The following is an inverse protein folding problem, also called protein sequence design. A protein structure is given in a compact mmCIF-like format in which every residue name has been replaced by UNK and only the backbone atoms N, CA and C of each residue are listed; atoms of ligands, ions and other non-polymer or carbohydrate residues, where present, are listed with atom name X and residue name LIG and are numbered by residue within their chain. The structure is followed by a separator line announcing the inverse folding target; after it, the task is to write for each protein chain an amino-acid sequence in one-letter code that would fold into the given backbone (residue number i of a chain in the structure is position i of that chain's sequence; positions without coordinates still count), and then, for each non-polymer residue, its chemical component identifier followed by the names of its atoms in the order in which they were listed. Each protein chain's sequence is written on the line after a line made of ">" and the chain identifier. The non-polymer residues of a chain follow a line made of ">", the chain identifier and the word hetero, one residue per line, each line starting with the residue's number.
data_IF_502387651882
#
_entry.id   IF_502387651882
#
_cell.length_a   1.000
_cell.length_b   1.000
_cell.length_c   1.000
_cell.angle_alpha   90.00
_cell.angle_beta   90.00
_cell.angle_gamma   90.00
#
_symmetry.space_group_name_H-M   'P 1'
#
loop_
_entity.id
_entity.type
_entity.pdbx_description
1 polymer ?
#
# COMPACT_ATOMS: atom_id res chain seq x y z
N UNK A 1 52.71 50.56 -15.28
CA UNK A 1 53.04 49.31 -15.32
C UNK A 1 51.89 48.62 -14.86
N UNK A 2 50.56 48.55 -14.95
CA UNK A 2 49.75 48.37 -14.10
C UNK A 2 49.01 47.17 -14.40
N UNK A 3 49.54 45.57 -13.62
CA UNK A 3 49.05 44.77 -13.43
C UNK A 3 47.87 44.24 -12.91
N UNK A 4 46.66 43.61 -14.26
CA UNK A 4 45.46 43.42 -13.70
C UNK A 4 45.69 42.18 -13.59
N UNK A 5 45.35 41.35 -12.08
CA UNK A 5 44.86 40.28 -11.49
C UNK A 5 43.97 39.87 -12.22
N UNK A 6 43.38 38.91 -13.00
CA UNK A 6 42.11 38.41 -13.09
C UNK A 6 41.60 37.10 -12.41
N UNK A 7 40.81 37.18 -11.19
CA UNK A 7 40.68 35.95 -10.33
C UNK A 7 39.65 35.24 -11.55
N UNK A 8 39.86 34.36 -10.96
CA UNK A 8 39.43 33.02 -12.39
C UNK A 8 38.43 32.63 -11.05
N UNK A 9 37.17 32.66 -11.22
CA UNK A 9 36.04 32.02 -10.04
C UNK A 9 35.67 30.79 -10.84
N UNK A 10 36.33 29.58 -9.89
CA UNK A 10 36.08 28.10 -10.40
C UNK A 10 34.47 27.65 -9.47
N UNK A 11 33.18 28.23 -10.57
CA UNK A 11 31.75 27.78 -10.14
C UNK A 11 32.10 26.21 -9.90
N UNK A 12 32.00 25.58 -8.82
CA UNK A 12 31.90 23.73 -8.67
C UNK A 12 30.20 23.49 -8.53
N UNK A 13 29.89 22.99 -9.95
CA UNK A 13 28.57 22.66 -9.95
C UNK A 13 28.42 21.17 -9.46
N UNK A 14 27.80 21.13 -7.90
CA UNK A 14 27.74 20.28 -7.21
C UNK A 14 25.96 19.76 -7.93
N UNK A 15 26.46 18.67 -9.34
CA UNK A 15 25.73 17.90 -9.22
C UNK A 15 24.92 17.19 -8.64
N UNK A 16 23.93 17.27 -7.57
CA UNK A 16 23.29 16.23 -6.83
C UNK A 16 22.68 15.10 -7.98
N UNK A 17 23.65 14.13 -7.35
CA UNK A 17 23.48 12.49 -7.85
C UNK A 17 22.45 11.83 -7.67
N UNK A 18 21.27 12.35 -8.43
CA UNK A 18 20.24 11.64 -8.25
C UNK A 18 20.08 10.18 -8.05
N UNK A 19 20.07 9.48 -7.14
CA UNK A 19 20.01 7.78 -7.04
C UNK A 19 19.59 7.40 -8.92
N UNK A 20 19.85 6.42 -9.72
CA UNK A 20 19.25 6.00 -10.80
C UNK A 20 17.96 5.46 -10.11
N UNK A 21 16.80 5.66 -10.83
CA UNK A 21 15.69 5.09 -10.84
C UNK A 21 15.69 3.44 -11.11
N UNK A 22 15.58 2.48 -10.40
CA UNK A 22 15.80 1.04 -10.64
C UNK A 22 14.27 0.94 -10.89
N UNK A 23 14.17 -0.07 -12.11
CA UNK A 23 12.66 -0.63 -12.65
C UNK A 23 12.71 -1.99 -11.55
N UNK A 24 11.69 -1.83 -11.12
CA UNK A 24 11.22 -3.05 -10.53
C UNK A 24 9.76 -3.89 -11.08
N UNK A 25 10.92 -5.37 -11.19
CA UNK A 25 10.29 -6.27 -11.99
C UNK A 25 8.92 -6.82 -10.99
N UNK A 26 8.80 -7.04 -10.06
CA UNK A 26 7.76 -6.79 -9.20
C UNK A 26 6.35 -6.08 -9.01
N UNK A 27 6.88 -4.97 -9.63
CA UNK A 27 6.11 -3.76 -9.42
C UNK A 27 6.62 -2.63 -10.39
N UNK A 28 5.79 -3.06 -11.57
CA UNK A 28 6.09 -2.07 -12.55
C UNK A 28 5.08 -0.86 -12.55
N UNK A 29 6.18 0.14 -13.15
CA UNK A 29 5.64 1.26 -12.49
C UNK A 29 5.45 2.70 -14.33
N UNK A 30 5.70 1.37 -15.16
CA UNK A 30 5.45 2.22 -16.49
C UNK A 30 4.27 2.93 -16.85
N UNK A 31 4.23 3.88 -17.64
CA UNK A 31 2.95 4.63 -17.80
C UNK A 31 1.97 3.99 -18.49
N UNK A 32 0.63 3.47 -18.72
CA UNK A 32 -0.80 3.25 -19.13
C UNK A 32 -0.42 2.02 -18.62
N UNK A 33 0.44 1.26 -17.99
CA UNK A 33 -0.22 -0.11 -17.36
C UNK A 33 -1.34 0.37 -16.45
N UNK A 34 -2.25 -0.76 -16.44
CA UNK A 34 -3.36 -1.10 -15.55
C UNK A 34 -3.81 -2.28 -15.33
N UNK A 35 -4.30 -2.47 -13.92
CA UNK A 35 -4.79 -3.89 -13.60
C UNK A 35 -6.48 -3.58 -13.37
N UNK A 36 -7.14 -4.58 -13.43
CA UNK A 36 -8.60 -4.73 -12.91
C UNK A 36 -8.55 -6.12 -12.08
N UNK A 37 -8.96 -5.63 -11.06
CA UNK A 37 -9.59 -6.61 -9.71
C UNK A 37 -10.97 -6.73 -9.84
N UNK A 38 -11.24 -8.51 -9.47
CA UNK A 38 -12.27 -8.87 -8.44
C UNK A 38 -12.47 -8.41 -7.31
N UNK A 39 -12.62 -8.18 -6.37
CA UNK A 39 -12.51 -7.43 -5.14
C UNK A 39 -14.07 -8.42 -4.51
N UNK A 40 -13.95 -9.27 -3.55
CA UNK A 40 -14.80 -10.10 -2.70
C UNK A 40 -14.61 -9.38 -1.28
N UNK A 41 -15.65 -8.80 -0.60
CA UNK A 41 -15.67 -8.96 0.92
C UNK A 41 -16.28 -9.69 1.74
N UNK A 42 -16.04 -10.53 2.36
CA UNK A 42 -17.27 -10.55 3.62
C UNK A 42 -17.10 -10.58 4.93
N UNK A 43 -18.36 -9.68 5.29
CA UNK A 43 -18.53 -8.93 6.23
C UNK A 43 -18.51 -10.31 7.19
N UNK A 44 -18.51 -9.48 9.08
CA UNK A 44 -18.53 -11.15 9.89
C UNK A 44 -19.88 -10.41 11.42
N UNK A 45 -20.28 -11.59 11.77
CA UNK A 45 -21.58 -11.53 12.13
C UNK A 45 -21.53 -10.03 12.99
N UNK A 46 -22.68 -9.63 13.11
CA UNK A 46 -24.25 -10.74 13.33
C UNK A 46 -24.45 -10.03 11.87
N UNK A 47 -24.16 -9.55 10.98
CA UNK A 47 -25.23 -9.28 9.75
C UNK A 47 -23.40 -10.00 8.89
N UNK A 48 -23.71 -11.09 8.48
CA UNK A 48 -22.94 -11.57 7.76
C UNK A 48 -23.15 -11.40 6.61
N UNK A 49 -22.10 -11.13 5.45
CA UNK A 49 -22.53 -10.71 3.82
C UNK A 49 -21.51 -10.16 3.61
N UNK A 50 -21.60 -10.50 1.51
CA UNK A 50 -20.86 -10.73 1.27
C UNK A 50 -20.83 -9.64 -0.17
N UNK A 51 -19.84 -8.82 0.01
CA UNK A 51 -19.88 -7.23 -0.96
C UNK A 51 -19.23 -7.69 -2.23
N UNK A 52 -19.44 -7.75 -3.71
CA UNK A 52 -18.50 -8.25 -4.82
C UNK A 52 -18.45 -6.83 -5.74
N UNK A 53 -17.42 -6.62 -5.87
CA UNK A 53 -16.86 -5.11 -6.70
C UNK A 53 -15.92 -5.27 -7.65
N UNK A 54 -15.34 -4.61 -8.51
CA UNK A 54 -14.44 -4.21 -9.38
C UNK A 54 -13.70 -3.14 -8.69
N UNK A 55 -12.16 -3.13 -8.91
CA UNK A 55 -11.34 -2.05 -8.75
C UNK A 55 -10.18 -2.41 -9.96
N UNK A 56 -10.12 -0.70 -10.45
CA UNK A 56 -8.67 -0.65 -11.72
C UNK A 56 -7.87 0.54 -10.94
N UNK A 57 -6.76 0.03 -11.31
CA UNK A 57 -5.69 1.14 -10.81
C UNK A 57 -4.71 1.17 -12.07
N UNK A 58 -4.23 2.31 -12.37
CA UNK A 58 -4.09 2.72 -13.03
C UNK A 58 -2.73 3.68 -13.41
N UNK A 59 -1.40 2.93 -13.88
CA UNK A 59 -0.28 4.09 -14.00
C UNK A 59 -0.56 5.55 -14.50
N UNK A 60 -0.25 6.32 -14.37
CA UNK A 60 -0.50 7.59 -14.82
C UNK A 60 0.66 8.52 -15.26
N UNK A 61 1.90 8.11 -15.20
CA UNK A 61 3.46 8.03 -15.10
C UNK A 61 3.80 9.11 -14.32
N UNK A 62 4.94 9.46 -14.39
CA UNK A 62 5.70 10.80 -13.84
C UNK A 62 4.58 11.68 -13.26
N UNK A 63 5.65 12.13 -11.97
CA UNK A 63 4.72 13.14 -11.79
C UNK A 63 5.94 13.93 -10.11
N UNK A 64 5.99 15.37 -10.41
CA UNK A 64 6.35 15.86 -9.22
C UNK A 64 5.57 15.44 -7.72
N UNK A 65 6.25 15.40 -7.20
CA UNK A 65 5.38 15.36 -5.57
C UNK A 65 6.72 16.35 -4.66
N UNK A 66 5.69 17.86 -4.24
CA UNK A 66 6.90 18.03 -3.21
C UNK A 66 8.65 18.53 -3.92
N UNK A 67 8.55 18.62 -4.82
CA UNK A 67 10.04 19.30 -5.89
C UNK A 67 10.78 17.87 -5.87
N UNK A 68 10.51 16.62 -5.97
CA UNK A 68 10.78 15.42 -6.40
C UNK A 68 9.97 14.22 -7.05
N UNK A 69 11.02 13.68 -7.98
CA UNK A 69 10.02 12.83 -9.34
C UNK A 69 9.41 11.47 -8.27
N UNK A 70 8.33 11.77 -8.80
CA UNK A 70 7.53 10.37 -7.73
C UNK A 70 6.81 9.72 -9.81
N UNK A 71 6.08 8.26 -9.35
CA UNK A 71 5.38 8.00 -10.36
C UNK A 71 3.92 7.92 -9.35
N UNK A 72 3.07 8.76 -10.61
CA UNK A 72 1.47 8.76 -10.05
C UNK A 72 1.05 7.46 -10.59
N UNK A 73 0.16 6.72 -9.52
CA UNK A 73 -0.80 5.35 -9.61
C UNK A 73 -2.52 6.22 -9.27
N UNK A 74 -3.60 5.56 -10.04
CA UNK A 74 -4.71 6.12 -9.43
C UNK A 74 -5.74 5.02 -10.00
N UNK A 75 -6.65 4.89 -8.66
CA UNK A 75 -7.55 4.04 -8.74
C UNK A 75 -8.91 4.44 -9.26
N UNK A 76 -9.87 4.00 -10.28
CA UNK A 76 -11.09 4.31 -10.49
C UNK A 76 -12.65 4.96 -9.61
N UNK A 77 -11.89 4.61 -8.41
CA UNK A 77 -12.72 5.08 -7.14
C UNK A 77 -12.18 6.45 -6.79
N UNK A 78 -11.21 7.23 -7.53
CA UNK A 78 -11.12 8.47 -7.59
C UNK A 78 -9.16 8.36 -6.26
N UNK A 79 -9.03 7.33 -5.58
CA UNK A 79 -7.68 7.49 -5.33
C UNK A 79 -6.26 7.23 -5.57
N UNK A 80 -5.50 8.76 -5.25
CA UNK A 80 -4.04 8.44 -5.86
C UNK A 80 -3.09 8.13 -4.87
N UNK A 81 -1.62 7.55 -5.34
CA UNK A 81 -0.87 7.56 -4.58
C UNK A 81 0.32 7.90 -5.47
N UNK A 82 1.30 8.57 -5.06
CA UNK A 82 2.85 8.75 -5.22
C UNK A 82 4.13 7.76 -4.80
N UNK A 83 4.24 6.99 -5.78
CA UNK A 83 5.79 6.42 -5.17
C UNK A 83 6.89 6.55 -6.01
N UNK A 84 8.07 5.89 -5.23
CA UNK A 84 9.72 6.13 -5.89
C UNK A 84 9.69 4.63 -5.67
N UNK A 85 10.85 4.23 -6.70
CA UNK A 85 11.99 2.87 -6.57
C UNK A 85 12.96 3.59 -7.14
N UNK A 86 13.46 3.11 -6.03
CA UNK A 86 15.06 3.16 -5.89
C UNK A 86 15.79 2.37 -5.51
N UNK A 87 17.38 2.27 -5.15
CA UNK A 87 17.98 1.35 -4.58
C UNK A 87 17.42 0.24 -2.95
N UNK A 88 16.14 1.69 -2.49
CA UNK A 88 15.85 1.34 -0.82
C UNK A 88 14.47 0.42 -1.66
N UNK A 89 14.14 0.12 -2.74
CA UNK A 89 12.99 -0.46 -3.19
C UNK A 89 11.71 0.41 -3.97
N UNK A 90 10.99 -0.47 -3.82
CA UNK A 90 9.69 0.55 -4.01
C UNK A 90 8.69 1.18 -2.76
N UNK A 91 8.62 2.50 -2.42
CA UNK A 91 8.03 2.98 -1.96
C UNK A 91 6.92 3.82 -1.70
N UNK A 92 6.01 4.10 -1.09
CA UNK A 92 4.60 5.17 -1.20
C UNK A 92 5.29 6.14 -0.48
N UNK A 93 5.74 7.44 -0.83
CA UNK A 93 5.66 8.52 0.01
C UNK A 93 4.71 9.83 -0.27
N UNK A 94 3.32 9.77 -0.70
CA UNK A 94 2.21 10.47 -0.43
C UNK A 94 0.67 9.66 -1.28
N UNK A 95 -0.15 9.91 -0.64
CA UNK A 95 -1.47 9.40 -1.35
C UNK A 95 -2.72 10.74 -0.98
N UNK A 96 -4.01 10.73 -1.50
CA UNK A 96 -5.05 11.22 -1.79
C UNK A 96 -6.06 10.16 -1.59
N UNK A 97 -7.01 10.65 -0.98
CA UNK A 97 -8.26 10.19 -0.87
C UNK A 97 -9.25 10.85 -2.05
N UNK A 98 -10.28 10.02 -2.62
CA UNK A 98 -11.31 10.68 -3.33
C UNK A 98 -11.79 11.91 -2.56
N UNK A 99 -12.31 11.37 -1.79
CA UNK A 99 -12.92 12.91 -1.37
C UNK A 99 -12.09 14.09 -0.50
N UNK A 100 -10.67 13.90 -0.57
CA UNK A 100 -9.78 15.24 0.07
C UNK A 100 -9.65 15.74 -1.62
N UNK A 101 -9.58 16.95 -1.22
CA UNK A 101 -9.04 17.85 -1.90
C UNK A 101 -7.44 18.27 -1.85
N UNK A 102 -6.38 17.98 -1.38
CA UNK A 102 -5.35 18.14 -1.47
C UNK A 102 -4.39 16.35 -0.97
N UNK A 103 -3.54 16.14 -1.63
CA UNK A 103 -2.81 15.21 -1.38
C UNK A 103 -1.73 15.63 0.04
N UNK A 104 -1.65 14.11 0.68
CA UNK A 104 -1.16 14.24 2.05
C UNK A 104 0.36 13.39 1.76
N UNK A 105 0.92 13.88 2.47
CA UNK A 105 2.31 13.20 2.45
C UNK A 105 2.29 11.84 3.38
N UNK A 106 2.83 10.49 3.25
CA UNK A 106 2.39 9.76 4.52
C UNK A 106 3.55 10.14 5.20
N UNK A 107 2.86 10.11 6.78
CA UNK A 107 4.04 10.42 7.83
C UNK A 107 5.19 9.55 8.02
N UNK A 108 5.44 8.60 7.61
CA UNK A 108 6.16 6.98 7.62
C UNK A 108 6.32 6.87 6.09
N UNK A 109 7.20 6.80 5.29
CA UNK A 109 7.06 6.14 3.96
C UNK A 109 7.15 4.59 4.21
N UNK A 110 6.32 4.92 3.34
CA UNK A 110 5.58 3.38 3.17
C UNK A 110 5.89 2.04 2.12
N UNK A 111 6.91 1.19 2.77
CA UNK A 111 7.73 0.41 2.04
C UNK A 111 6.99 -0.53 1.16
N UNK A 112 6.46 -0.64 0.25
CA UNK A 112 6.01 -1.65 -0.82
C UNK A 112 6.36 -2.86 -0.88
N UNK A 113 7.57 -3.03 -2.00
CA UNK A 113 8.64 -3.82 -1.99
C UNK A 113 10.06 -3.52 -1.28
N UNK A 114 10.74 -4.00 -0.72
CA UNK A 114 12.16 -3.81 -0.47
C UNK A 114 12.81 -3.86 -1.16
N UNK A 115 14.03 -3.70 -1.20
CA UNK A 115 15.44 -3.75 -2.17
C UNK A 115 15.80 -4.40 -1.90
N UNK A 116 15.62 -5.71 -1.20
CA UNK A 116 16.84 -6.77 -0.75
C UNK A 116 15.50 -8.09 -0.73
N UNK A 117 15.39 -8.62 -2.39
CA UNK A 117 14.29 -9.86 -1.92
C UNK A 117 15.20 -11.15 -2.08
N UNK A 118 14.74 -11.41 -0.27
CA UNK A 118 15.81 -12.52 0.05
C UNK A 118 14.45 -12.62 0.83
N UNK A 119 14.20 -14.19 1.22
CA UNK A 119 13.17 -15.05 2.41
C UNK A 119 13.43 -14.55 3.42
N UNK A 120 12.63 -14.37 4.34
CA UNK A 120 12.50 -13.82 5.58
C UNK A 120 13.30 -11.86 5.43
N UNK A 121 13.21 -11.22 4.29
CA UNK A 121 13.49 -10.16 4.20
C UNK A 121 12.32 -9.79 5.87
N UNK A 122 12.42 -8.31 6.16
CA UNK A 122 11.53 -8.11 6.84
C UNK A 122 11.59 -6.40 7.50
N UNK A 123 10.18 -5.94 7.20
CA UNK A 123 10.32 -4.30 7.37
C UNK A 123 9.01 -4.09 8.11
N UNK A 124 8.59 -2.98 8.65
CA UNK A 124 7.56 -2.75 9.20
C UNK A 124 6.95 -1.07 8.42
N UNK A 125 5.85 -0.91 8.61
CA UNK A 125 4.78 0.64 7.52
C UNK A 125 3.79 0.43 8.52
N UNK A 126 3.70 1.35 8.46
CA UNK A 126 1.97 1.89 8.69
C UNK A 126 0.89 1.55 7.97
N UNK A 127 -0.36 1.38 8.41
CA UNK A 127 -1.46 0.81 7.84
C UNK A 127 -2.97 1.05 8.25
N UNK A 128 -3.92 1.10 7.84
CA UNK A 128 -4.92 1.29 8.40
C UNK A 128 -5.80 -0.03 8.63
N UNK A 129 -7.01 -0.25 9.32
CA UNK A 129 -7.83 -1.50 9.11
C UNK A 129 -8.99 -0.47 8.47
N UNK A 130 -9.25 -1.87 7.30
CA UNK A 130 -10.00 -1.74 6.25
C UNK A 130 -11.63 -1.93 7.10
N UNK A 131 -12.32 -3.03 8.04
CA UNK A 131 -13.08 -3.21 8.13
C UNK A 131 -13.46 -3.03 9.77
N UNK A 132 -12.60 -2.46 10.72
CA UNK A 132 -12.66 -2.10 11.88
C UNK A 132 -13.43 -0.77 12.22
N UNK A 133 -14.73 -0.72 11.97
CA UNK A 133 -15.35 0.26 12.74
C UNK A 133 -16.75 -0.02 13.46
N UNK A 134 -16.88 0.95 14.69
CA UNK A 134 -18.11 0.64 14.92
C UNK A 134 -19.56 0.42 14.09
N UNK A 135 -20.05 -0.43 14.51
CA UNK A 135 -21.42 -0.43 14.01
C UNK A 135 -22.88 0.25 14.29
N UNK A 136 -22.92 1.21 15.62
CA UNK A 136 -23.95 1.83 15.25
C UNK A 136 -23.61 2.93 16.11
N UNK A 137 -23.27 4.02 15.43
CA UNK A 137 -22.45 5.01 15.68
C UNK A 137 -23.44 5.98 14.74
N UNK A 138 -23.77 7.15 15.29
CA UNK A 138 -24.18 8.17 14.31
C UNK A 138 -24.04 9.53 14.62
N UNK A 139 -23.43 10.19 13.92
CA UNK A 139 -23.45 9.84 12.69
C UNK A 139 -22.39 9.07 11.98
N UNK A 140 -22.26 8.43 11.07
CA UNK A 140 -21.07 7.95 10.27
C UNK A 140 -19.67 8.35 10.24
N UNK A 141 -18.98 8.99 10.85
CA UNK A 141 -17.91 10.14 10.99
C UNK A 141 -17.43 9.04 11.84
N UNK A 142 -18.35 8.60 13.27
CA UNK A 142 -17.82 8.42 14.41
C UNK A 142 -17.71 6.70 14.45
N UNK A 143 -17.95 6.37 13.05
CA UNK A 143 -17.83 4.95 13.07
C UNK A 143 -16.19 4.55 12.89
N UNK A 144 -15.67 5.16 12.59
CA UNK A 144 -13.89 5.48 12.84
C UNK A 144 -13.51 5.65 13.95
N UNK A 145 -12.52 4.75 14.81
CA UNK A 145 -12.00 5.20 15.70
C UNK A 145 -10.61 5.79 15.59
N UNK A 146 -10.67 7.09 15.56
CA UNK A 146 -9.33 8.06 15.29
C UNK A 146 -7.99 7.25 15.88
N UNK A 147 -8.22 6.36 17.25
CA UNK A 147 -7.03 6.01 17.40
C UNK A 147 -6.31 4.62 16.97
N UNK A 148 -7.15 4.36 15.88
CA UNK A 148 -6.58 3.20 14.99
C UNK A 148 -6.34 3.52 13.57
N UNK A 149 -5.71 4.95 13.44
CA UNK A 149 -5.85 5.23 12.14
C UNK A 149 -4.79 5.17 11.05
N UNK A 150 -3.27 4.84 12.25
CA UNK A 150 -2.13 4.44 11.96
C UNK A 150 -1.66 3.32 13.06
N UNK A 151 -2.12 2.46 12.20
CA UNK A 151 -1.42 0.94 13.14
C UNK A 151 0.17 0.51 12.18
N UNK A 152 1.27 0.14 13.09
CA UNK A 152 2.36 -0.52 12.76
C UNK A 152 2.11 -1.98 12.38
N UNK A 153 2.31 -2.33 11.11
CA UNK A 153 2.37 -3.52 10.40
C UNK A 153 3.68 -4.17 10.45
N UNK A 154 4.44 -5.50 10.78
CA UNK A 154 5.35 -6.29 10.50
C UNK A 154 5.22 -6.82 9.05
N UNK A 155 6.16 -6.77 7.77
CA UNK A 155 5.69 -7.48 6.55
C UNK A 155 6.97 -8.33 6.70
N UNK A 156 6.91 -9.26 6.13
CA UNK A 156 7.97 -10.46 5.42
C UNK A 156 7.86 -11.03 4.34
N UNK A 157 8.59 -11.44 3.65
CA UNK A 157 8.75 -12.15 2.37
C UNK A 157 8.66 -13.46 2.89
N UNK A 158 8.09 -13.93 3.17
CA UNK A 158 7.40 -15.71 3.90
C UNK A 158 7.69 -16.54 2.57
N UNK A 159 7.64 -16.14 1.35
CA UNK A 159 7.48 -17.45 0.40
C UNK A 159 8.35 -16.74 -1.10
N UNK A 160 8.79 -17.33 -1.41
CA UNK A 160 9.58 -17.13 -3.34
C UNK A 160 9.19 -18.04 -4.03
N UNK A 161 9.25 -17.92 -5.48
CA UNK A 161 8.52 -18.80 -6.58
C UNK A 161 7.45 -19.55 -6.38
N UNK A 162 6.21 -18.50 -5.60
CA UNK A 162 4.88 -19.05 -5.59
C UNK A 162 4.23 -19.42 -7.12
N UNK A 163 3.86 -20.25 -7.09
CA UNK A 163 2.85 -20.36 -8.09
C UNK A 163 1.39 -19.85 -7.92
N UNK A 164 0.96 -18.82 -8.45
CA UNK A 164 -0.68 -18.06 -8.12
C UNK A 164 -1.16 -18.37 -9.53
N UNK A 165 -2.47 -18.74 -9.07
CA UNK A 165 -4.18 -19.11 -10.25
C UNK A 165 -5.14 -18.04 -9.71
N UNK A 166 -5.56 -17.19 -10.58
CA UNK A 166 -6.34 -15.75 -10.83
C UNK A 166 -6.92 -15.81 -12.07
N UNK A 167 -8.52 -15.66 -11.66
CA UNK A 167 -8.97 -15.22 -13.18
C UNK A 167 -8.07 -14.75 -14.58
N UNK A 168 -6.92 -13.63 -14.69
CA UNK A 168 -6.44 -13.50 -15.19
C UNK A 168 -5.39 -14.69 -15.80
N UNK A 169 -5.13 -15.71 -15.32
CA UNK A 169 -4.64 -16.64 -15.41
C UNK A 169 -3.26 -17.17 -14.41
N UNK A 170 -2.25 -17.51 -14.77
CA UNK A 170 -1.46 -18.55 -13.52
C UNK A 170 -0.73 -18.11 -14.25
N UNK A 171 0.39 -17.35 -12.74
CA UNK A 171 1.35 -16.66 -12.89
C UNK A 171 2.79 -17.20 -11.98
N UNK A 172 3.80 -17.70 -12.17
CA UNK A 172 4.94 -18.65 -11.57
C UNK A 172 6.22 -17.17 -11.40
N UNK A 173 6.70 -17.96 -10.23
CA UNK A 173 7.90 -16.71 -9.47
C UNK A 173 7.41 -15.65 -8.52
N UNK A 174 6.25 -16.04 -8.29
CA UNK A 174 5.41 -14.50 -7.28
C UNK A 174 6.16 -15.03 -6.36
N UNK A 175 6.65 -13.87 -5.16
CA UNK A 175 6.63 -13.46 -3.88
C UNK A 175 5.33 -13.45 -3.58
N UNK A 176 5.63 -14.14 -2.37
CA UNK A 176 4.23 -13.90 -0.76
C UNK A 176 4.77 -12.88 0.12
N UNK A 177 3.86 -11.94 0.13
CA UNK A 177 4.49 -10.79 1.56
C UNK A 177 3.04 -10.86 2.42
N UNK A 178 3.77 -10.86 3.64
CA UNK A 178 2.93 -10.81 4.88
C UNK A 178 3.11 -9.92 5.61
N UNK A 179 1.96 -9.56 6.21
CA UNK A 179 2.19 -8.35 6.77
C UNK A 179 1.09 -8.61 8.32
N UNK A 180 1.50 -8.46 9.61
CA UNK A 180 0.78 -8.73 10.71
C UNK A 180 0.93 -7.54 11.63
N UNK A 181 -0.04 -7.46 12.25
CA UNK A 181 -0.40 -6.49 12.89
C UNK A 181 -1.29 -6.59 14.34
N UNK A 182 -1.69 -6.11 15.23
CA UNK A 182 -2.84 -6.76 16.42
C UNK A 182 -2.89 -5.05 16.94
N UNK A 183 -4.48 -4.87 16.92
CA UNK A 183 -5.22 -3.57 17.57
C UNK A 183 -6.12 -4.43 18.67
N UNK A 184 -5.51 -3.70 20.02
CA UNK A 184 -6.38 -3.87 21.03
C UNK A 184 -7.33 -3.18 21.54
N UNK A 185 -8.51 -3.92 21.17
CA UNK A 185 -9.90 -2.66 20.68
C UNK A 185 -10.30 -2.99 22.57
N UNK A 186 -10.64 -1.25 23.15
CA UNK A 186 -11.54 -1.77 24.73
C UNK A 186 -12.53 -1.56 24.29
N UNK A 187 -13.20 -2.47 25.02
CA UNK A 187 -14.59 -3.24 24.96
C UNK A 187 -15.80 -2.74 25.91
N UNK A 188 -16.40 -1.30 25.96
CA UNK A 188 -17.29 -1.47 26.99
C UNK A 188 -18.23 -2.19 27.77
N UNK A 189 -18.90 -2.86 26.69
CA UNK A 189 -19.88 -3.93 27.25
C UNK A 189 -18.95 -4.82 28.26
N UNK A 190 -18.01 -5.21 28.01
CA UNK A 190 -17.41 -6.20 28.87
C UNK A 190 -16.10 -5.45 29.63
N UNK A 191 -15.89 -4.55 29.88
CA UNK A 191 -14.84 -3.55 30.86
C UNK A 191 -13.58 -4.06 30.62
N UNK A 192 -13.45 -4.77 29.05
CA UNK A 192 -12.21 -5.29 29.18
C UNK A 192 -11.58 -5.12 27.61
N UNK A 193 -10.45 -5.47 27.22
CA UNK A 193 -9.92 -5.04 26.10
C UNK A 193 -9.93 -6.67 25.09
N UNK A 194 -9.78 -6.37 23.91
CA UNK A 194 -10.08 -7.72 22.96
C UNK A 194 -8.79 -7.58 21.40
N UNK A 195 -8.37 -8.60 21.56
CA UNK A 195 -7.13 -8.36 20.68
C UNK A 195 -7.58 -8.67 19.06
N UNK A 196 -7.63 -7.99 18.16
CA UNK A 196 -8.03 -7.85 16.90
C UNK A 196 -6.94 -8.21 15.36
N UNK A 197 -6.59 -9.45 15.51
CA UNK A 197 -5.57 -9.58 14.27
C UNK A 197 -6.01 -9.00 13.05
N UNK A 198 -4.49 -8.45 12.18
CA UNK A 198 -4.83 -7.99 10.93
C UNK A 198 -3.86 -8.79 10.32
N UNK A 199 -4.02 -9.64 9.38
CA UNK A 199 -3.44 -10.16 8.08
C UNK A 199 -3.40 -9.64 6.97
N UNK A 200 -2.38 -9.36 6.37
CA UNK A 200 -2.56 -8.82 4.92
C UNK A 200 -1.18 -9.84 4.18
N UNK A 201 -1.98 -10.59 3.25
CA UNK A 201 -1.32 -11.46 2.55
C UNK A 201 -1.32 -11.04 0.58
N UNK A 202 0.15 -10.44 0.05
CA UNK A 202 -0.09 -9.95 -1.06
C UNK A 202 1.26 -10.95 -1.96
N UNK A 203 0.73 -11.12 -3.00
CA UNK A 203 1.32 -11.94 -4.11
C UNK A 203 1.27 -11.13 -5.16
N UNK A 204 2.90 -11.22 -5.27
CA UNK A 204 3.19 -10.24 -6.73
C UNK A 204 4.22 -10.97 -7.52
N UNK A 205 3.98 -10.60 -8.54
CA UNK A 205 4.58 -11.96 -9.85
C UNK A 205 5.13 -10.99 -10.49
N UNK A 206 6.49 -11.50 -11.32
CA UNK A 206 7.26 -10.60 -12.20
C UNK A 206 6.51 -9.87 -13.44
N UNK A 207 7.14 -8.96 -13.71
CA UNK A 207 6.26 -8.26 -14.85
C UNK A 207 4.64 -7.88 -14.84
N UNK A 208 4.09 -8.31 -14.25
CA UNK A 208 2.92 -8.54 -13.48
C UNK A 208 2.39 -6.96 -12.30
N UNK A 209 3.12 -7.80 -11.05
CA UNK A 209 3.03 -7.07 -10.21
C UNK A 209 2.08 -7.58 -9.13
N UNK A 210 1.03 -6.87 -8.66
CA UNK A 210 0.05 -7.30 -7.92
C UNK A 210 -1.08 -8.60 -8.54
N UNK A 211 -1.08 -9.61 -7.94
CA UNK A 211 -1.85 -10.51 -8.34
C UNK A 211 -2.92 -10.75 -7.52
N UNK A 212 -2.82 -10.98 -6.45
CA UNK A 212 -3.96 -11.40 -5.37
C UNK A 212 -3.48 -10.39 -4.06
N UNK A 213 -4.31 -10.21 -3.43
CA UNK A 213 -4.25 -9.85 -2.25
C UNK A 213 -5.38 -10.46 -1.19
N UNK A 214 -5.14 -10.42 -0.01
CA UNK A 214 -6.20 -10.76 1.02
C UNK A 214 -5.63 -10.67 2.47
N UNK A 215 -6.76 -9.89 3.03
CA UNK A 215 -6.14 -8.92 3.84
C UNK A 215 -7.99 -9.35 5.02
N UNK A 216 -7.34 -10.06 6.09
CA UNK A 216 -7.87 -10.57 6.87
C UNK A 216 -8.33 -9.55 8.27
N UNK A 217 -8.87 -8.83 8.76
CA UNK A 217 -9.50 -8.28 10.22
C UNK A 217 -10.94 -8.90 11.02
N UNK A 218 -10.48 -10.30 11.31
CA UNK A 218 -11.68 -10.83 12.39
C UNK A 218 -11.81 -10.42 13.61
N UNK A 219 -13.16 -9.76 14.08
CA UNK A 219 -13.97 -9.95 15.48
C UNK A 219 -14.98 -10.45 15.75
N UNK A 220 -14.75 -10.87 17.27
CA UNK A 220 -15.77 -11.25 17.67
C UNK A 220 -16.99 -10.67 18.62
N UNK A 221 -16.46 -8.90 18.89
CA UNK A 221 -16.89 -8.22 19.23
C UNK A 221 -18.24 -7.27 18.89
N UNK A 222 -19.23 -7.78 19.19
CA UNK A 222 -20.79 -7.48 18.52
C UNK A 222 -20.84 -5.59 18.05
N UNK A 223 -20.40 -4.98 18.70
CA UNK A 223 -19.79 -3.57 18.37
C UNK A 223 -18.83 -3.22 17.30
N UNK A 224 -17.93 -3.75 16.83
CA UNK A 224 -17.23 -3.96 15.80
C UNK A 224 -17.76 -5.02 14.23
N UNK A 225 -17.38 -4.09 13.38
CA UNK A 225 -17.46 -4.37 11.99
C UNK A 225 -15.92 -5.13 11.84
N UNK A 226 -16.11 -6.64 11.31
CA UNK A 226 -14.58 -7.39 11.14
C UNK A 226 -14.89 -7.72 9.48
N UNK A 227 -13.63 -8.74 8.94
CA UNK A 227 -14.16 -9.31 7.66
C UNK A 227 -12.85 -9.80 7.07
N UNK A 228 -13.19 -10.21 5.78
CA UNK A 228 -12.09 -10.72 4.85
C UNK A 228 -12.44 -10.14 3.80
N UNK A 229 -11.31 -9.22 3.06
CA UNK A 229 -11.20 -9.35 1.77
C UNK A 229 -10.32 -9.81 0.88
N UNK A 230 -10.53 -10.15 -0.22
CA UNK A 230 -10.00 -11.11 -1.52
C UNK A 230 -9.86 -10.29 -2.51
N UNK A 231 -8.89 -9.51 -3.12
CA UNK A 231 -8.67 -8.87 -4.84
C UNK A 231 -7.82 -10.16 -5.11
N UNK A 232 -8.53 -10.25 -6.53
CA UNK A 232 -8.02 -11.31 -7.39
C UNK A 232 -8.07 -10.56 -9.08
N UNK A 233 -6.30 -10.51 -9.69
CA UNK A 233 -6.39 -10.02 -10.77
C UNK A 233 -7.31 -10.94 -12.18
N UNK A 234 -8.11 -9.92 -12.67
CA UNK A 234 -8.78 -10.15 -13.77
C UNK A 234 -8.64 -10.02 -15.08
N UNK A 235 -7.65 -8.68 -15.34
CA UNK A 235 -7.25 -8.16 -16.42
C UNK A 235 -5.93 -7.29 -16.13
N UNK A 236 -5.08 -7.37 -17.29
CA UNK A 236 -3.70 -6.50 -16.96
C UNK A 236 -3.28 -6.11 -18.36
N UNK A 237 -2.68 -4.31 -18.67
CA UNK A 237 -1.81 -4.67 -19.86
C UNK A 237 -0.67 -3.90 -19.64
#
# INVERSE_FOLDING_TARGET
>A
MRRIFILLSCSVFITACESPERENKFFPLAEGKSWTYAVETEFDAPEPRTDKSKLTIKNMGRSDFDGKETWRRRSDTGNEYWLRSDEKGVYRVASKNATSKTSYLDANIRTVIPANLTKDEKWATSTVPYFLRRRNEWPPEFKYVDKYRDVTMNFAIEAMNQTVSVPAGKFTGCLLIVGRAEINLWVESGNTYKDVPMINREWYCPEVGLVQLEREEPTTARFFQGGVMRMKLIRFN
#
